data_IF_155768013337
#
_entry.id   IF_155768013337
#
_cell.length_a   1.000
_cell.length_b   1.000
_cell.length_c   1.000
_cell.angle_alpha   90.00
_cell.angle_beta   90.00
_cell.angle_gamma   90.00
#
_symmetry.space_group_name_H-M   'P 1'
#
loop_
_entity.id
_entity.type
_entity.pdbx_description
1 polymer ?
#
# COMPACT_ATOMS: atom_id res chain seq x y z
N UNK A 1 43.05 -26.31 68.57
CA UNK A 1 43.48 -26.66 66.80
C UNK A 1 42.42 -27.85 66.36
N UNK A 2 41.86 -27.77 65.39
CA UNK A 2 42.01 -26.08 64.22
C UNK A 2 40.69 -26.29 63.51
N UNK A 3 40.62 -24.70 63.44
CA UNK A 3 40.30 -23.86 62.41
C UNK A 3 38.96 -24.15 61.67
N UNK A 4 37.85 -23.49 61.60
CA UNK A 4 37.08 -23.35 60.76
C UNK A 4 36.46 -22.47 59.45
N UNK A 5 36.33 -23.09 58.43
CA UNK A 5 36.58 -21.73 57.46
C UNK A 5 34.58 -21.68 57.07
N UNK A 6 34.35 -20.29 57.06
CA UNK A 6 33.04 -19.33 57.01
C UNK A 6 33.09 -19.89 55.84
N UNK A 7 32.05 -20.44 54.91
CA UNK A 7 31.43 -20.03 53.42
C UNK A 7 30.47 -18.51 53.61
N UNK A 8 30.86 -17.67 53.29
CA UNK A 8 29.95 -16.31 53.55
C UNK A 8 28.72 -16.77 52.24
N UNK A 9 28.04 -16.94 52.41
CA UNK A 9 26.51 -16.53 51.44
C UNK A 9 26.82 -15.64 50.35
N UNK A 10 27.54 -15.65 49.13
CA UNK A 10 26.58 -14.75 47.80
C UNK A 10 25.47 -14.90 47.53
N UNK A 11 24.41 -14.77 47.67
CA UNK A 11 22.98 -14.99 47.36
C UNK A 11 22.06 -13.06 47.10
N UNK A 12 22.53 -12.22 46.31
CA UNK A 12 21.41 -11.27 45.94
C UNK A 12 22.02 -10.41 44.90
N UNK A 13 22.19 -11.11 43.44
CA UNK A 13 22.20 -9.96 42.61
C UNK A 13 21.91 -10.89 41.33
N UNK A 14 20.46 -11.62 40.81
CA UNK A 14 20.01 -11.94 39.54
C UNK A 14 18.75 -11.71 39.24
N UNK A 15 18.51 -10.47 39.76
CA UNK A 15 17.21 -10.04 38.37
C UNK A 15 17.77 -9.22 37.38
N UNK A 16 19.08 -8.53 37.39
CA UNK A 16 19.31 -7.56 36.44
C UNK A 16 19.85 -8.22 35.32
N UNK A 17 20.69 -9.82 35.30
CA UNK A 17 21.10 -10.95 34.70
C UNK A 17 20.31 -10.92 33.74
N UNK A 18 19.12 -11.48 34.19
CA UNK A 18 18.07 -12.22 33.54
C UNK A 18 17.40 -11.41 32.29
N UNK A 19 17.59 -10.40 32.59
CA UNK A 19 16.52 -9.48 31.43
C UNK A 19 17.69 -8.40 30.72
N UNK A 20 19.25 -8.72 31.06
CA UNK A 20 20.02 -8.21 30.26
C UNK A 20 20.07 -9.61 29.22
N UNK A 21 19.97 -10.89 29.74
CA UNK A 21 20.02 -12.35 28.99
C UNK A 21 18.83 -12.52 27.54
N UNK A 22 17.96 -12.09 28.05
CA UNK A 22 16.48 -12.01 27.10
C UNK A 22 17.00 -10.88 26.62
N UNK A 23 17.10 -9.94 26.52
CA UNK A 23 17.88 -8.34 25.36
C UNK A 23 18.71 -9.24 24.91
N UNK A 24 19.86 -9.48 25.43
CA UNK A 24 20.83 -10.20 24.02
C UNK A 24 20.57 -11.32 23.72
N UNK A 25 19.54 -12.60 24.15
CA UNK A 25 19.07 -13.26 23.49
C UNK A 25 18.11 -13.11 22.18
N UNK A 26 17.12 -11.87 22.10
CA UNK A 26 16.54 -11.41 21.41
C UNK A 26 17.35 -10.64 20.35
N UNK A 27 18.30 -9.74 20.50
CA UNK A 27 19.48 -9.29 19.97
C UNK A 27 20.28 -10.00 18.68
N UNK A 28 20.72 -11.36 19.68
CA UNK A 28 21.49 -12.31 18.99
C UNK A 28 20.26 -13.15 18.35
N UNK A 29 19.05 -13.66 18.46
CA UNK A 29 18.53 -14.14 17.48
C UNK A 29 17.98 -13.23 16.56
N UNK A 30 18.24 -11.99 16.68
CA UNK A 30 17.94 -11.13 15.33
C UNK A 30 19.18 -11.51 14.55
N UNK A 31 20.32 -10.98 15.06
CA UNK A 31 21.51 -10.98 13.98
C UNK A 31 21.75 -12.21 13.65
N UNK A 32 21.12 -13.46 13.89
CA UNK A 32 22.08 -14.46 13.10
C UNK A 32 20.58 -14.89 12.31
N UNK A 33 19.44 -14.76 11.89
CA UNK A 33 17.94 -14.52 11.32
C UNK A 33 18.48 -13.84 9.88
N UNK A 34 19.34 -13.70 9.67
CA UNK A 34 19.78 -12.53 8.59
C UNK A 34 19.38 -13.43 6.95
N UNK A 35 19.20 -14.26 7.00
CA UNK A 35 19.10 -14.94 5.37
C UNK A 35 17.82 -15.03 4.78
N UNK A 36 16.88 -15.23 5.22
CA UNK A 36 15.31 -14.68 5.07
C UNK A 36 14.81 -12.90 5.09
N UNK A 37 14.18 -12.64 4.41
CA UNK A 37 13.30 -11.29 5.07
C UNK A 37 11.87 -12.22 5.22
N UNK A 38 11.52 -11.62 6.74
CA UNK A 38 10.06 -12.05 7.00
C UNK A 38 8.84 -11.64 6.17
N UNK A 39 8.07 -12.54 6.40
CA UNK A 39 7.00 -12.36 5.16
C UNK A 39 6.36 -11.19 5.51
N UNK A 40 5.59 -11.09 4.15
CA UNK A 40 4.86 -9.66 4.39
C UNK A 40 3.61 -9.34 5.43
N UNK A 41 3.49 -8.41 6.27
CA UNK A 41 2.71 -8.48 6.97
C UNK A 41 0.86 -8.64 6.37
N UNK A 42 0.91 -8.86 5.17
CA UNK A 42 0.00 -9.03 4.36
C UNK A 42 -0.04 -10.51 3.88
N UNK A 43 1.04 -11.19 3.86
CA UNK A 43 0.89 -12.71 3.80
C UNK A 43 0.97 -13.58 4.51
N UNK A 44 1.09 -12.97 5.94
CA UNK A 44 1.30 -13.31 6.88
C UNK A 44 -0.09 -14.37 6.94
N UNK A 45 0.00 -15.63 7.01
CA UNK A 45 -1.71 -16.58 7.00
C UNK A 45 -2.05 -16.59 8.31
N UNK A 46 -1.26 -16.00 9.24
CA UNK A 46 -2.07 -15.96 10.86
C UNK A 46 -2.46 -14.00 10.99
N UNK A 47 -4.01 -14.01 11.41
CA UNK A 47 -4.44 -13.18 12.22
C UNK A 47 -2.98 -11.84 13.21
N UNK A 48 -3.41 -10.74 12.95
CA UNK A 48 -2.45 -10.34 14.04
C UNK A 48 -3.01 -10.05 15.19
N UNK A 49 -2.29 -9.98 16.40
CA UNK A 49 -3.02 -9.93 17.58
C UNK A 49 -4.09 -8.78 17.42
N UNK A 50 -3.55 -7.93 17.32
CA UNK A 50 -4.88 -6.54 17.48
C UNK A 50 -5.84 -6.80 17.08
N UNK A 51 -5.94 -7.27 15.45
CA UNK A 51 -6.99 -7.22 14.78
C UNK A 51 -7.97 -9.03 15.72
N UNK A 52 -6.78 -9.95 16.06
CA UNK A 52 -7.81 -10.96 17.20
C UNK A 52 -8.47 -10.41 18.37
N UNK A 53 -7.90 -9.37 18.74
CA UNK A 53 -8.34 -8.74 19.97
C UNK A 53 -9.08 -8.02 19.42
N UNK A 54 -9.68 -7.56 18.30
CA UNK A 54 -11.01 -6.76 17.82
C UNK A 54 -12.17 -8.16 17.46
N UNK A 55 -11.73 -8.81 16.86
CA UNK A 55 -12.88 -10.28 16.74
C UNK A 55 -13.13 -10.24 18.46
N UNK A 56 -12.40 -10.43 19.35
CA UNK A 56 -13.05 -10.72 20.70
C UNK A 56 -13.41 -9.85 21.34
N UNK A 57 -13.29 -8.63 21.01
CA UNK A 57 -14.24 -7.33 21.65
C UNK A 57 -15.50 -7.44 20.68
N UNK A 58 -15.84 -8.05 19.59
CA UNK A 58 -17.19 -8.08 18.94
C UNK A 58 -17.63 -9.02 19.38
N UNK A 59 -16.53 -10.03 19.90
CA UNK A 59 -17.63 -11.37 20.27
C UNK A 59 -18.33 -10.75 21.84
N UNK A 60 -17.25 -10.42 22.79
CA UNK A 60 -17.81 -9.65 23.46
C UNK A 60 -18.74 -8.74 23.53
N UNK A 61 -19.09 -7.57 22.64
CA UNK A 61 -20.51 -7.40 22.22
C UNK A 61 -21.80 -8.05 22.20
N UNK A 62 -21.52 -9.09 21.05
CA UNK A 62 -22.67 -10.12 21.34
C UNK A 62 -22.71 -10.84 22.36
N UNK A 63 -22.40 -11.47 23.41
CA UNK A 63 -22.39 -11.89 24.51
C UNK A 63 -22.93 -11.04 25.43
N UNK A 64 -22.58 -10.03 25.23
CA UNK A 64 -22.86 -9.42 26.53
C UNK A 64 -24.35 -8.26 26.07
N UNK A 65 -24.60 -8.40 24.75
CA UNK A 65 -25.93 -7.72 24.25
C UNK A 65 -27.12 -9.04 24.80
N UNK A 66 -26.84 -9.99 24.76
CA UNK A 66 -27.60 -11.75 24.75
C UNK A 66 -27.64 -11.35 26.33
N UNK A 67 -26.89 -11.38 27.07
CA UNK A 67 -26.72 -11.16 28.15
C UNK A 67 -27.88 -10.63 29.13
N UNK A 68 -27.72 -9.42 28.29
CA UNK A 68 -28.71 -8.46 28.97
C UNK A 68 -29.96 -8.58 28.04
N UNK A 69 -30.70 -8.86 26.95
CA UNK A 69 -31.55 -9.63 26.73
C UNK A 69 -32.31 -10.78 27.69
N UNK A 70 -31.37 -11.81 27.96
CA UNK A 70 -31.87 -13.20 28.77
C UNK A 70 -32.12 -12.25 30.55
N UNK A 71 -31.46 -10.92 30.74
CA UNK A 71 -31.30 -10.61 32.28
C UNK A 71 -32.92 -10.16 32.04
N UNK A 72 -33.52 -9.41 30.68
CA UNK A 72 -34.39 -8.59 30.84
C UNK A 72 -36.13 -9.99 30.27
N UNK A 73 -35.83 -10.75 29.53
CA UNK A 73 -36.37 -11.87 30.17
C UNK A 73 -36.92 -12.76 31.25
N UNK A 74 -35.75 -12.42 32.50
CA UNK A 74 -35.83 -13.02 33.49
C UNK A 74 -36.47 -12.08 34.76
N UNK A 75 -37.00 -10.94 34.89
CA UNK A 75 -37.05 -9.98 35.44
C UNK A 75 -38.72 -10.38 35.45
N UNK A 76 -39.56 -11.13 34.80
CA UNK A 76 -41.01 -11.28 35.12
C UNK A 76 -41.93 -12.43 35.24
N UNK A 77 -40.81 -13.31 36.10
CA UNK A 77 -41.11 -14.47 36.69
C UNK A 77 -41.18 -15.75 35.67
N UNK A 78 -41.44 -15.60 34.35
CA UNK A 78 -42.02 -17.07 33.57
C UNK A 78 -40.75 -16.52 31.86
N UNK A 79 -39.68 -17.00 32.16
CA UNK A 79 -38.81 -17.08 30.45
C UNK A 79 -39.20 -17.31 29.42
N UNK A 80 -40.37 -18.61 29.36
CA UNK A 80 -40.95 -19.20 28.45
C UNK A 80 -42.36 -18.62 27.99
N UNK A 81 -42.69 -17.71 28.48
CA UNK A 81 -43.99 -16.69 28.21
C UNK A 81 -43.31 -15.38 27.58
N UNK A 82 -42.20 -14.75 28.11
CA UNK A 82 -41.61 -14.22 27.97
C UNK A 82 -40.91 -13.93 26.33
N UNK A 83 -40.27 -15.28 26.28
CA UNK A 83 -39.99 -15.42 24.87
C UNK A 83 -40.75 -15.70 23.82
N UNK A 84 -41.87 -16.12 24.54
CA UNK A 84 -42.99 -16.59 23.16
C UNK A 84 -43.56 -15.01 22.87
N UNK A 85 -43.93 -14.24 23.78
CA UNK A 85 -44.57 -13.00 23.93
C UNK A 85 -43.54 -11.92 22.20
N UNK A 86 -41.98 -12.24 22.85
CA UNK A 86 -40.98 -11.51 22.18
C UNK A 86 -40.65 -11.95 20.71
N UNK A 87 -40.58 -13.38 20.42
CA UNK A 87 -40.30 -13.87 19.43
C UNK A 87 -41.41 -14.24 18.69
N UNK A 88 -42.62 -14.69 18.96
CA UNK A 88 -43.87 -16.00 18.35
C UNK A 88 -44.51 -14.40 18.15
N UNK A 89 -44.69 -13.82 19.17
CA UNK A 89 -46.01 -12.68 19.29
C UNK A 89 -45.24 -11.38 19.17
N UNK A 90 -44.05 -11.51 18.24
CA UNK A 90 -43.57 -10.17 17.69
C UNK A 90 -44.17 -8.75 18.17
N UNK A 91 -43.55 -7.73 18.31
CA UNK A 91 -44.49 -6.71 18.25
C UNK A 91 -43.04 -5.12 18.07
N UNK A 92 -43.00 -4.57 17.56
CA UNK A 92 -41.83 -3.75 17.20
C UNK A 92 -41.11 -2.61 18.01
N UNK A 93 -42.75 -2.22 18.89
CA UNK A 93 -42.75 -0.81 20.18
C UNK A 93 -42.52 -1.85 21.08
N UNK A 94 -43.03 -2.97 21.53
CA UNK A 94 -42.46 -4.03 22.71
C UNK A 94 -41.19 -4.56 22.86
N UNK A 95 -41.27 -5.49 21.92
CA UNK A 95 -39.69 -6.15 21.95
C UNK A 95 -38.21 -5.88 21.86
N UNK A 96 -37.52 -6.85 22.74
CA UNK A 96 -36.13 -6.17 22.62
C UNK A 96 -35.38 -7.26 21.60
N UNK A 97 -36.09 -8.42 21.30
CA UNK A 97 -35.42 -9.46 20.05
C UNK A 97 -34.51 -8.86 19.03
N UNK A 98 -35.09 -7.48 18.27
CA UNK A 98 -35.08 -7.05 17.50
C UNK A 98 -33.37 -6.49 17.86
N UNK A 99 -32.76 -5.77 19.08
CA UNK A 99 -32.09 -5.11 19.63
C UNK A 99 -30.76 -6.52 19.55
N UNK A 100 -31.17 -7.63 19.82
CA UNK A 100 -29.97 -8.86 19.98
C UNK A 100 -30.19 -9.60 18.73
N UNK A 101 -31.18 -9.59 17.59
CA UNK A 101 -31.24 -9.69 16.18
C UNK A 101 -29.73 -8.39 15.35
N UNK A 102 -30.49 -7.71 15.44
CA UNK A 102 -29.01 -6.12 15.25
C UNK A 102 -27.72 -6.70 15.65
N UNK A 103 -27.46 -6.90 16.94
CA UNK A 103 -25.97 -7.54 17.48
C UNK A 103 -25.93 -8.78 16.60
N UNK A 104 -26.56 -9.36 16.30
CA UNK A 104 -26.28 -10.94 15.76
C UNK A 104 -25.49 -10.80 14.45
N UNK A 105 -26.39 -9.81 13.70
CA UNK A 105 -26.22 -9.16 11.78
C UNK A 105 -24.91 -8.56 12.53
N UNK A 106 -24.59 -7.15 12.91
CA UNK A 106 -23.85 -7.08 12.86
C UNK A 106 -22.52 -7.85 13.58
N UNK A 107 -22.62 -8.70 14.50
CA UNK A 107 -21.08 -10.30 14.73
C UNK A 107 -20.71 -10.25 13.66
N UNK A 108 -21.75 -10.73 12.91
CA UNK A 108 -21.64 -11.55 11.29
C UNK A 108 -20.95 -10.67 10.37
N UNK A 109 -21.35 -9.49 10.21
CA UNK A 109 -20.86 -8.95 9.04
C UNK A 109 -19.31 -8.04 9.68
N UNK A 110 -19.15 -7.94 10.56
CA UNK A 110 -17.42 -7.84 11.37
C UNK A 110 -16.63 -8.96 10.98
N UNK A 111 -17.31 -10.40 11.46
CA UNK A 111 -16.37 -11.22 11.64
C UNK A 111 -16.16 -11.80 10.10
N UNK A 112 -16.93 -12.03 9.80
CA UNK A 112 -16.87 -12.17 7.93
C UNK A 112 -15.99 -11.39 7.41
N UNK A 113 -16.06 -9.99 7.40
CA UNK A 113 -15.64 -9.09 7.21
C UNK A 113 -13.85 -8.94 7.20
N UNK A 114 -13.76 -8.73 8.91
CA UNK A 114 -12.26 -8.94 9.54
C UNK A 114 -11.39 -9.50 10.06
N UNK A 115 -12.47 -10.87 10.09
CA UNK A 115 -11.30 -12.26 10.50
C UNK A 115 -11.47 -12.96 9.08
N UNK A 116 -12.13 -12.99 8.29
CA UNK A 116 -12.35 -14.04 7.03
C UNK A 116 -11.69 -13.24 5.81
N UNK A 117 -12.34 -12.17 5.17
CA UNK A 117 -11.93 -11.71 4.40
C UNK A 117 -10.65 -10.48 4.43
N UNK A 118 -10.19 -10.51 5.82
CA UNK A 118 -9.00 -9.61 6.57
C UNK A 118 -9.28 -8.37 5.82
N UNK A 119 -10.40 -7.62 5.60
CA UNK A 119 -10.26 -6.15 5.03
C UNK A 119 -9.69 -5.57 5.90
N UNK A 120 -9.12 -4.28 5.13
CA UNK A 120 -8.01 -3.21 5.29
C UNK A 120 -8.70 -1.71 5.48
N UNK A 121 -10.23 -1.71 5.25
CA UNK A 121 -10.72 -0.65 5.16
C UNK A 121 -11.82 -0.70 5.98
N UNK A 122 -12.11 0.18 6.68
CA UNK A 122 -13.21 1.31 7.63
C UNK A 122 -15.20 0.76 6.86
N UNK A 123 -14.93 1.01 5.81
CA UNK A 123 -16.24 1.11 5.22
C UNK A 123 -17.59 -0.32 5.94
N UNK A 124 -16.88 -1.01 6.23
CA UNK A 124 -18.24 -1.69 7.19
C UNK A 124 -18.59 -1.70 7.94
N UNK A 125 -17.24 -1.03 9.30
CA UNK A 125 -17.52 -0.74 9.92
C UNK A 125 -18.56 0.48 10.50
N UNK A 126 -17.65 0.99 9.36
CA UNK A 126 -18.80 2.90 9.63
C UNK A 126 -20.34 2.26 8.84
N UNK A 127 -20.64 1.04 8.04
CA UNK A 127 -22.21 0.97 7.40
C UNK A 127 -22.84 0.08 8.35
N UNK A 128 -22.05 -0.93 8.91
CA UNK A 128 -22.93 -1.24 10.21
C UNK A 128 -23.34 -0.41 11.28
N UNK A 129 -22.60 0.25 11.60
CA UNK A 129 -22.35 1.18 12.67
C UNK A 129 -23.41 2.26 12.56
N UNK A 130 -23.55 2.36 11.56
CA UNK A 130 -25.00 3.94 10.76
C UNK A 130 -26.14 3.01 10.92
N UNK A 131 -25.89 2.00 10.09
CA UNK A 131 -27.11 1.31 10.30
C UNK A 131 -27.97 0.72 11.89
N UNK A 132 -26.84 0.77 12.64
CA UNK A 132 -27.09 -0.21 13.71
C UNK A 132 -28.06 1.26 14.66
N UNK A 133 -26.86 2.78 14.47
CA UNK A 133 -27.39 3.96 14.84
C UNK A 133 -28.56 4.35 14.95
N UNK A 134 -28.97 4.21 13.27
CA UNK A 134 -30.31 4.51 12.52
C UNK A 134 -31.32 3.84 12.99
N UNK A 135 -31.28 2.21 13.45
CA UNK A 135 -31.91 2.02 13.35
C UNK A 135 -32.27 1.68 15.39
N UNK A 136 -31.36 1.99 16.51
CA UNK A 136 -31.66 2.33 17.47
C UNK A 136 -32.25 3.59 17.84
N UNK A 137 -32.07 5.21 16.99
CA UNK A 137 -32.59 5.80 17.26
C UNK A 137 -33.92 6.21 16.64
N UNK A 138 -34.15 5.26 15.42
CA UNK A 138 -35.78 4.67 14.63
C UNK A 138 -36.55 4.03 15.94
N UNK A 139 -35.77 2.92 16.71
CA UNK A 139 -36.31 2.09 17.82
C UNK A 139 -37.12 3.18 18.99
N UNK A 140 -35.99 3.82 19.53
CA UNK A 140 -36.11 4.53 20.49
C UNK A 140 -37.10 6.39 20.59
N UNK A 141 -37.51 6.40 19.30
CA UNK A 141 -38.38 7.31 18.97
C UNK A 141 -39.88 6.68 18.63
N UNK A 142 -39.90 5.62 18.51
CA UNK A 142 -41.46 4.67 17.90
C UNK A 142 -41.80 4.08 18.93
N UNK A 143 -40.82 3.29 19.65
CA UNK A 143 -41.45 2.53 20.89
C UNK A 143 -41.50 2.64 22.31
N UNK A 144 -43.00 2.38 23.04
CA UNK A 144 -42.75 2.82 24.39
C UNK A 144 -41.75 2.52 25.69
N UNK A 145 -40.80 2.02 24.90
CA UNK A 145 -39.97 1.20 25.96
C UNK A 145 -39.75 2.08 26.99
N UNK A 146 -39.44 3.43 26.95
CA UNK A 146 -39.36 3.76 27.96
C UNK A 146 -39.96 4.46 29.25
N UNK A 147 -41.06 3.87 29.15
CA UNK A 147 -42.33 4.00 29.69
C UNK A 147 -42.39 2.39 30.77
N UNK A 148 -41.89 1.71 30.30
CA UNK A 148 -42.37 0.48 31.07
C UNK A 148 -41.09 -0.01 32.04
N UNK A 149 -40.02 0.05 31.73
CA UNK A 149 -38.99 -0.48 32.12
C UNK A 149 -37.41 -0.10 32.59
N UNK A 150 -36.75 0.10 33.39
CA UNK A 150 -35.31 0.70 33.18
C UNK A 150 -34.24 -0.47 32.31
N UNK A 151 -34.51 -1.60 31.65
CA UNK A 151 -34.05 -1.95 30.61
C UNK A 151 -33.98 -1.44 29.11
N UNK A 152 -35.46 -0.71 28.90
CA UNK A 152 -35.72 0.12 27.85
C UNK A 152 -34.19 1.23 27.98
N UNK A 153 -34.12 1.78 28.26
CA UNK A 153 -33.17 2.67 28.49
C UNK A 153 -31.24 2.01 27.92
N UNK A 154 -31.23 0.85 29.10
CA UNK A 154 -30.05 0.75 29.44
C UNK A 154 -29.64 -0.43 28.26
N UNK A 155 -30.34 -1.13 27.33
CA UNK A 155 -30.12 -1.87 26.40
C UNK A 155 -30.05 -1.55 24.68
N UNK A 156 -30.71 -0.10 24.53
CA UNK A 156 -30.16 0.81 23.46
C UNK A 156 -29.34 1.81 23.74
N UNK A 157 -28.90 1.99 24.66
CA UNK A 157 -27.53 3.29 24.84
C UNK A 157 -26.44 2.26 25.25
N UNK A 158 -26.61 0.94 25.70
CA UNK A 158 -25.39 0.11 26.17
C UNK A 158 -24.44 -0.55 24.82
N UNK A 159 -26.20 -1.13 23.52
CA UNK A 159 -26.07 -1.42 22.47
C UNK A 159 -24.84 -0.06 21.03
N UNK A 160 -25.14 1.04 21.80
CA UNK A 160 -25.08 2.29 20.92
C UNK A 160 -22.91 2.56 21.38
N UNK A 161 -23.17 2.62 22.79
CA UNK A 161 -22.03 3.10 23.15
C UNK A 161 -20.82 1.75 22.77
N UNK A 162 -20.99 0.70 22.86
CA UNK A 162 -20.07 -0.42 22.35
C UNK A 162 -20.02 -0.21 20.84
N UNK A 163 -21.19 -0.44 20.24
CA UNK A 163 -20.56 -0.07 18.83
C UNK A 163 -19.99 1.07 18.29
N UNK A 164 -19.95 2.37 18.60
CA UNK A 164 -19.33 3.68 18.88
C UNK A 164 -17.26 3.03 19.32
N UNK A 165 -17.56 2.42 20.45
CA UNK A 165 -16.02 1.14 21.28
C UNK A 165 -15.57 0.78 19.58
N UNK A 166 -15.97 -0.14 19.29
CA UNK A 166 -15.67 -1.30 18.58
C UNK A 166 -15.03 -0.26 16.97
N UNK A 167 -16.14 0.78 16.74
CA UNK A 167 -15.42 1.73 15.50
C UNK A 167 -13.99 2.44 16.16
N UNK A 168 -14.24 2.91 17.30
CA UNK A 168 -12.94 3.46 17.22
C UNK A 168 -11.84 2.43 17.37
N UNK A 169 -11.60 1.41 18.07
CA UNK A 169 -11.01 0.27 18.46
C UNK A 169 -10.65 -0.24 16.85
N UNK A 170 -11.28 -0.16 16.37
CA UNK A 170 -10.40 -0.58 14.44
C UNK A 170 -9.96 0.35 14.11
N UNK A 171 -10.57 1.33 14.10
CA UNK A 171 -10.04 3.05 13.09
C UNK A 171 -8.75 2.94 13.81
N UNK A 172 -8.64 3.95 15.29
CA UNK A 172 -7.38 3.99 16.03
C UNK A 172 -6.55 3.25 16.11
N UNK A 173 -6.47 1.80 16.65
CA UNK A 173 -5.62 0.81 17.18
C UNK A 173 -5.50 -0.36 15.92
N UNK A 174 -6.40 -1.21 15.30
CA UNK A 174 -6.03 -1.98 13.98
C UNK A 174 -5.65 -1.57 13.00
N UNK A 175 -6.34 -0.67 12.39
CA UNK A 175 -6.07 -0.33 11.06
C UNK A 175 -4.41 0.98 11.39
N UNK A 176 -4.36 1.50 12.34
CA UNK A 176 -3.05 2.51 12.60
C UNK A 176 -1.69 1.30 12.85
N UNK A 177 -1.99 0.06 13.62
CA UNK A 177 -1.19 -0.39 14.00
C UNK A 177 -0.57 -1.37 13.02
N UNK A 178 -1.39 -1.85 12.36
CA UNK A 178 -1.44 -2.46 10.83
C UNK A 178 -0.69 -1.67 9.74
N UNK A 179 -0.88 -0.62 9.45
CA UNK A 179 0.05 0.49 9.23
C UNK A 179 1.61 0.75 8.99
N UNK A 180 1.37 1.00 10.68
CA UNK A 180 2.94 1.08 11.18
C UNK A 180 3.68 -0.11 10.97
N UNK A 181 3.16 -1.36 11.31
CA UNK A 181 3.79 -2.73 11.31
C UNK A 181 4.29 -2.77 9.54
N UNK A 182 3.10 -2.17 8.60
CA UNK A 182 3.92 -2.43 7.25
C UNK A 182 4.58 -1.18 6.82
N UNK A 183 4.80 0.07 7.02
CA UNK A 183 5.93 0.96 7.45
C UNK A 183 7.20 0.55 7.89
N UNK A 184 7.20 -0.21 9.03
CA UNK A 184 8.57 -1.11 9.72
C UNK A 184 8.70 -1.73 9.10
N UNK A 185 8.45 -2.46 8.65
CA UNK A 185 8.80 -4.05 7.50
C UNK A 185 9.34 -3.40 6.19
N UNK A 186 8.57 -2.25 5.57
CA UNK A 186 8.74 -1.33 4.01
C UNK A 186 10.13 -0.84 4.90
N UNK A 187 10.49 -0.02 5.93
CA UNK A 187 11.27 0.44 6.43
C UNK A 187 13.00 -0.37 6.76
N UNK A 188 12.68 -1.60 7.07
CA UNK A 188 13.29 -2.66 7.37
C UNK A 188 14.06 -3.45 5.83
N UNK A 189 13.09 -3.33 5.17
CA UNK A 189 13.14 -4.11 3.61
C UNK A 189 14.21 -2.93 2.80
N UNK A 190 14.05 -1.82 3.11
CA UNK A 190 15.02 -0.48 2.13
C UNK A 190 16.44 -0.41 2.73
N UNK A 191 15.96 -1.01 4.55
CA UNK A 191 17.57 -0.72 4.85
C UNK A 191 18.65 -2.01 4.61
N UNK A 192 17.75 -3.02 4.20
CA UNK A 192 18.47 -4.50 3.88
C UNK A 192 18.80 -4.37 2.52
N UNK A 193 18.33 -3.71 1.54
CA UNK A 193 17.97 -3.35 0.31
C UNK A 193 19.35 -2.53 0.32
N UNK A 194 19.74 -1.05 0.50
CA UNK A 194 20.90 -0.45 0.65
C UNK A 194 22.28 -1.18 1.15
N UNK A 195 21.82 -1.93 2.76
CA UNK A 195 23.29 -2.54 2.85
C UNK A 195 23.45 -3.86 2.10
N UNK A 196 23.02 -3.86 0.93
CA UNK A 196 23.89 -4.97 -0.26
C UNK A 196 23.24 -6.31 0.23
N UNK A 197 22.47 -6.46 1.01
CA UNK A 197 22.52 -7.73 1.59
C UNK A 197 21.51 -8.89 1.33
N UNK A 198 20.65 -7.53 0.19
CA UNK A 198 19.33 -8.31 -0.30
C UNK A 198 19.16 -9.31 -1.41
N UNK A 199 19.99 -10.41 -1.73
CA UNK A 199 19.84 -11.91 -2.73
C UNK A 199 17.85 -11.52 -3.14
N UNK A 200 17.43 -11.05 -3.87
CA UNK A 200 16.03 -12.05 -4.26
C UNK A 200 15.79 -13.19 -4.18
N UNK A 201 14.97 -13.78 -3.70
CA UNK A 201 14.68 -15.05 -3.56
C UNK A 201 14.31 -15.30 -4.96
N UNK A 202 15.30 -16.02 -5.78
CA UNK A 202 14.93 -16.89 -7.29
C UNK A 202 13.78 -17.38 -6.86
N UNK A 203 13.06 -17.64 -7.82
CA UNK A 203 12.35 -18.68 -8.14
C UNK A 203 12.82 -20.11 -7.83
N UNK A 204 13.18 -21.00 -6.71
CA UNK A 204 13.93 -22.09 -6.90
C UNK A 204 13.38 -22.97 -8.34
N UNK A 205 13.74 -23.07 -9.43
CA UNK A 205 13.73 -23.59 -10.59
C UNK A 205 15.01 -24.87 -10.09
N UNK A 206 14.57 -26.12 -9.76
CA UNK A 206 15.35 -27.33 -9.64
C UNK A 206 16.99 -27.18 -10.76
N UNK A 207 17.32 -27.67 -9.57
CA UNK A 207 18.93 -28.12 -9.95
C UNK A 207 19.90 -27.32 -11.06
N UNK A 208 20.70 -25.98 -10.83
CA UNK A 208 22.13 -26.47 -11.07
C UNK A 208 22.97 -25.51 -9.65
N UNK A 209 23.91 -25.57 -9.60
CA UNK A 209 25.32 -25.93 -8.30
C UNK A 209 25.67 -24.83 -8.75
N UNK A 210 25.56 -23.32 -8.61
CA UNK A 210 26.87 -22.67 -8.89
C UNK A 210 27.26 -22.12 -7.94
N UNK A 211 28.79 -22.13 -7.60
CA UNK A 211 30.35 -21.38 -6.56
C UNK A 211 29.73 -20.41 -6.97
N UNK A 212 30.17 -19.50 -5.76
CA UNK A 212 29.83 -18.17 -5.67
C UNK A 212 31.14 -17.74 -6.18
N UNK A 213 31.09 -16.85 -7.14
CA UNK A 213 32.20 -15.71 -7.84
C UNK A 213 33.63 -15.54 -6.39
N UNK A 214 34.65 -16.19 -6.60
CA UNK A 214 35.19 -15.55 -5.74
C UNK A 214 35.80 -13.64 -5.69
N UNK A 215 35.90 -13.02 -4.33
CA UNK A 215 35.53 -11.89 -4.12
C UNK A 215 37.15 -11.21 -4.41
N UNK A 216 37.18 -10.65 -5.88
CA UNK A 216 38.51 -10.02 -6.31
C UNK A 216 38.31 -8.74 -5.34
N UNK A 217 38.98 -8.92 -4.53
CA UNK A 217 39.82 -7.45 -3.78
C UNK A 217 40.89 -7.17 -4.91
N UNK A 218 40.21 -5.91 -5.63
CA UNK A 218 41.54 -5.54 -6.44
C UNK A 218 41.55 -4.27 -5.70
N UNK A 219 43.48 -4.28 -5.21
CA UNK A 219 44.04 -3.66 -4.13
C UNK A 219 43.85 -2.00 -5.79
N UNK A 220 43.68 -0.75 -5.24
CA UNK A 220 44.26 0.60 -5.17
C UNK A 220 45.68 0.59 -5.88
N UNK A 221 45.92 0.60 -7.13
CA UNK A 221 46.89 1.29 -8.00
C UNK A 221 46.67 2.17 -8.84
N UNK A 222 47.22 3.17 -8.21
CA UNK A 222 47.15 5.01 -8.41
C UNK A 222 48.10 4.59 -9.88
N UNK A 223 47.25 5.02 -10.77
CA UNK A 223 48.21 5.81 -12.14
C UNK A 223 47.22 6.98 -12.56
N UNK A 224 48.35 7.88 -12.27
CA UNK A 224 48.41 9.39 -12.62
C UNK A 224 48.24 9.14 -14.40
N UNK A 225 46.95 9.47 -15.08
CA UNK A 225 46.74 10.22 -16.11
C UNK A 225 46.00 11.74 -16.23
N UNK A 226 47.09 12.25 -16.63
CA UNK A 226 46.81 13.89 -16.29
C UNK A 226 45.86 14.03 -18.01
N UNK A 227 44.70 14.11 -17.71
CA UNK A 227 43.87 14.22 -19.26
C UNK A 227 42.12 15.00 -18.29
N UNK A 228 41.97 16.55 -18.98
CA UNK A 228 40.59 16.75 -18.84
C UNK A 228 39.53 17.03 -17.92
N UNK A 229 39.16 17.54 -16.94
CA UNK A 229 38.14 18.01 -16.33
C UNK A 229 37.41 16.86 -16.45
N UNK A 230 37.29 15.85 -15.98
CA UNK A 230 36.19 15.15 -15.11
C UNK A 230 35.93 15.44 -13.75
N UNK A 231 34.72 16.36 -13.73
CA UNK A 231 33.67 16.73 -12.58
C UNK A 231 33.75 15.47 -11.83
N UNK A 232 34.15 15.03 -10.42
CA UNK A 232 33.99 14.41 -9.74
C UNK A 232 32.90 13.68 -9.20
N UNK A 233 31.93 12.61 -9.62
CA UNK A 233 30.90 12.26 -9.41
C UNK A 233 30.53 11.82 -7.97
N UNK A 234 29.50 12.98 -7.36
CA UNK A 234 28.48 12.97 -5.87
C UNK A 234 28.88 11.70 -5.81
N UNK A 235 28.26 11.17 -4.40
CA UNK A 235 27.59 9.89 -3.86
C UNK A 235 26.11 10.09 -3.95
N UNK A 236 25.58 10.86 -4.24
CA UNK A 236 24.34 11.33 -4.48
C UNK A 236 24.19 11.17 -5.95
N UNK A 237 24.86 11.74 -7.13
CA UNK A 237 24.86 11.12 -8.02
C UNK A 237 24.63 10.12 -8.58
N UNK A 238 25.63 9.24 -8.13
CA UNK A 238 26.00 7.53 -7.77
C UNK A 238 24.70 7.10 -7.55
N UNK A 239 23.96 7.45 -6.27
CA UNK A 239 22.75 6.93 -6.23
C UNK A 239 21.78 6.90 -7.31
N UNK A 240 21.54 8.27 -7.67
CA UNK A 240 20.53 8.67 -8.94
C UNK A 240 20.80 7.66 -10.08
N UNK A 241 22.77 7.33 -10.19
CA UNK A 241 22.17 6.40 -11.60
C UNK A 241 21.83 4.95 -10.84
N UNK A 242 22.13 4.52 -10.22
CA UNK A 242 21.84 2.88 -9.36
C UNK A 242 20.12 2.66 -9.28
N UNK A 243 19.13 4.12 -8.92
CA UNK A 243 17.85 4.05 -9.11
C UNK A 243 17.39 4.19 -9.89
N UNK A 244 17.73 4.98 -11.16
CA UNK A 244 17.69 4.91 -12.71
C UNK A 244 17.70 3.52 -13.13
N UNK A 245 19.25 2.93 -13.04
CA UNK A 245 19.37 1.44 -13.38
C UNK A 245 18.49 0.42 -12.52
N UNK A 246 18.12 0.42 -11.74
CA UNK A 246 16.98 -0.34 -10.69
C UNK A 246 15.49 -0.26 -11.82
N UNK A 247 15.03 1.36 -11.64
CA UNK A 247 13.61 1.41 -12.14
C UNK A 247 13.99 0.83 -14.13
N UNK A 248 15.21 0.95 -14.54
CA UNK A 248 15.03 0.12 -15.97
C UNK A 248 15.20 -1.19 -15.57
N UNK A 249 15.89 -2.14 -14.82
CA UNK A 249 15.34 -3.19 -14.46
C UNK A 249 14.21 -4.20 -14.72
N UNK A 250 13.51 -3.40 -13.52
CA UNK A 250 11.81 -3.64 -13.52
C UNK A 250 10.99 -3.43 -14.46
N UNK A 251 11.19 -2.01 -15.30
CA UNK A 251 10.26 -2.26 -16.10
C UNK A 251 10.57 -3.43 -17.28
N UNK A 252 11.98 -3.52 -17.33
CA UNK A 252 12.14 -4.62 -19.01
C UNK A 252 11.51 -5.96 -18.24
N UNK A 253 11.88 -6.37 -16.97
CA UNK A 253 11.31 -7.36 -16.41
C UNK A 253 9.79 -7.78 -16.38
N UNK A 254 9.28 -6.15 -16.17
CA UNK A 254 7.64 -6.16 -16.72
C UNK A 254 7.24 -6.51 -17.94
N UNK A 255 8.16 -6.18 -18.89
CA UNK A 255 7.78 -6.51 -20.51
C UNK A 255 7.97 -7.73 -20.69
N UNK A 256 9.22 -8.46 -20.12
CA UNK A 256 9.18 -10.18 -20.26
C UNK A 256 7.84 -10.68 -19.94
N UNK A 257 7.29 -10.08 -18.70
CA UNK A 257 5.84 -11.02 -18.30
C UNK A 257 4.74 -10.95 -18.47
N UNK A 258 4.57 -10.42 -19.86
CA UNK A 258 3.59 -9.88 -20.60
C UNK A 258 2.12 -10.46 -20.54
N UNK A 259 2.36 -12.03 -20.67
CA UNK A 259 1.31 -13.23 -19.86
C UNK A 259 0.80 -13.10 -18.69
N UNK A 260 1.66 -12.54 -17.92
CA UNK A 260 1.13 -12.40 -16.45
C UNK A 260 0.10 -11.08 -16.23
N UNK A 261 -0.15 -9.73 -17.49
CA UNK A 261 -0.61 -9.10 -17.27
C UNK A 261 -2.19 -9.31 -16.68
N UNK A 262 -3.15 -8.62 -15.88
CA UNK A 262 -4.46 -9.13 -16.17
C UNK A 262 -5.05 -7.52 -16.81
N UNK A 263 -6.00 -7.97 -17.75
CA UNK A 263 -6.67 -7.02 -17.97
C UNK A 263 -7.57 -5.98 -17.10
N UNK A 264 -7.45 -4.59 -17.34
CA UNK A 264 -8.20 -3.97 -16.21
C UNK A 264 -9.66 -3.15 -17.32
N UNK A 265 -9.54 -2.38 -18.51
CA UNK A 265 -10.15 -1.71 -19.29
C UNK A 265 -9.80 -1.49 -20.80
N UNK A 266 -10.44 -1.22 -21.16
CA UNK A 266 -9.91 -0.51 -22.72
C UNK A 266 -10.96 0.94 -23.06
N UNK A 267 -10.75 1.51 -23.89
CA UNK A 267 -11.27 2.47 -24.45
C UNK A 267 -11.87 1.95 -25.72
N UNK A 268 -12.87 2.93 -26.78
CA UNK A 268 -13.21 2.76 -27.98
C UNK A 268 -12.00 2.86 -29.00
N UNK A 269 -10.88 3.18 -29.13
CA UNK A 269 -9.82 3.38 -29.30
C UNK A 269 -8.84 2.46 -30.10
N UNK A 270 -9.16 1.34 -29.20
CA UNK A 270 -8.86 0.24 -28.90
C UNK A 270 -7.28 0.24 -28.24
N UNK A 271 -7.24 0.93 -27.15
CA UNK A 271 -6.36 0.94 -26.13
C UNK A 271 -6.76 0.21 -24.79
N UNK A 272 -5.30 -0.76 -24.38
CA UNK A 272 -5.99 -1.55 -23.30
C UNK A 272 -5.13 -1.26 -22.09
N UNK A 273 -5.78 -1.02 -20.89
CA UNK A 273 -5.26 -1.16 -19.59
C UNK A 273 -5.05 -2.23 -19.29
N UNK A 274 -3.72 -2.94 -18.41
CA UNK A 274 -3.46 -4.19 -17.68
C UNK A 274 -3.11 -3.46 -16.36
N UNK A 275 -3.00 -4.57 -15.52
CA UNK A 275 -2.60 -4.55 -13.98
C UNK A 275 -1.40 -5.55 -13.48
N UNK A 276 -0.61 -5.49 -13.31
CA UNK A 276 0.26 -6.47 -12.45
C UNK A 276 0.89 -6.20 -11.28
N UNK A 277 0.13 -7.01 -10.59
CA UNK A 277 1.07 -6.94 -8.89
C UNK A 277 2.45 -7.31 -8.79
N UNK A 278 3.45 -6.30 -9.02
CA UNK A 278 5.04 -6.10 -8.27
C UNK A 278 5.36 -6.57 -6.73
N UNK A 279 5.96 -7.61 -6.78
CA UNK A 279 6.64 -7.97 -5.03
C UNK A 279 7.24 -6.62 -4.80
N UNK A 280 6.87 -5.82 -3.25
CA UNK A 280 6.95 -4.94 -2.88
C UNK A 280 6.55 -3.89 -3.48
N UNK A 281 6.21 -3.28 -4.76
CA UNK A 281 5.72 -1.85 -5.51
C UNK A 281 4.32 -2.36 -5.41
N UNK A 282 3.37 -3.27 -5.09
CA UNK A 282 2.05 -3.19 -5.20
C UNK A 282 1.45 -3.44 -6.83
N UNK A 283 0.66 -2.92 -7.09
CA UNK A 283 -0.42 -3.15 -7.78
C UNK A 283 0.29 -2.23 -9.19
N UNK A 284 0.64 -2.14 -10.34
CA UNK A 284 1.43 -1.56 -11.24
C UNK A 284 -0.16 -1.50 -12.40
N UNK A 285 -0.02 -0.43 -12.87
CA UNK A 285 -0.72 -0.33 -14.13
C UNK A 285 0.00 -0.16 -15.37
N UNK A 286 -0.10 -0.80 -16.66
CA UNK A 286 0.04 -0.96 -17.68
C UNK A 286 -0.42 -0.61 -18.66
N UNK A 287 -0.52 0.25 -19.22
CA UNK A 287 -0.98 0.82 -20.89
C UNK A 287 -0.59 0.35 -22.17
N UNK A 288 -1.33 -0.29 -22.61
CA UNK A 288 -0.43 -0.58 -24.60
C UNK A 288 -1.39 -0.02 -25.42
N UNK A 289 -1.06 0.40 -26.16
CA UNK A 289 -1.54 1.28 -27.20
C UNK A 289 -1.07 1.03 -28.76
N UNK A 290 -1.74 1.06 -29.80
CA UNK A 290 -0.64 1.15 -31.26
C UNK A 290 -1.06 3.21 -31.60
N UNK A 291 0.17 3.01 -32.26
CA UNK A 291 0.16 4.53 -33.02
C UNK A 291 0.53 4.51 -34.52
N UNK A 292 0.11 5.25 -34.81
CA UNK A 292 0.20 5.25 -36.27
C UNK A 292 0.78 6.55 -36.31
N UNK A 293 2.23 6.74 -36.22
CA UNK A 293 3.46 7.19 -36.34
C UNK A 293 4.83 6.31 -36.32
N UNK A 294 5.61 7.08 -36.36
CA UNK A 294 7.43 6.76 -35.92
C UNK A 294 7.34 6.46 -34.33
N UNK A 295 8.05 5.14 -34.42
CA UNK A 295 8.68 5.33 -32.91
C UNK A 295 9.60 6.77 -32.12
N UNK A 296 10.47 7.38 -33.41
CA UNK A 296 11.31 8.02 -33.11
C UNK A 296 10.58 9.85 -32.92
N UNK A 297 9.46 9.99 -33.24
CA UNK A 297 8.61 11.30 -33.11
C UNK A 297 7.74 10.78 -31.61
N UNK A 298 7.55 9.36 -31.33
CA UNK A 298 6.88 9.74 -30.25
C UNK A 298 8.15 9.56 -29.13
N UNK A 299 9.28 8.96 -28.90
CA UNK A 299 10.64 9.31 -28.41
C UNK A 299 11.18 10.60 -28.21
N UNK A 300 10.32 11.61 -29.35
CA UNK A 300 11.69 12.62 -29.13
C UNK A 300 10.23 13.55 -28.30
N UNK A 301 8.91 13.78 -28.44
CA UNK A 301 7.65 13.82 -27.71
C UNK A 301 7.75 14.09 -26.73
N UNK A 302 8.14 12.45 -26.37
CA UNK A 302 7.54 12.11 -24.91
C UNK A 302 8.75 11.91 -23.90
N UNK A 303 9.80 11.62 -24.46
CA UNK A 303 10.88 11.07 -23.24
C UNK A 303 12.26 12.39 -23.35
N UNK A 304 12.38 12.52 -24.34
CA UNK A 304 13.64 13.57 -24.95
C UNK A 304 13.39 14.47 -24.20
N UNK A 305 12.29 15.28 -24.43
CA UNK A 305 11.67 16.34 -23.69
C UNK A 305 10.14 16.82 -23.47
N UNK A 306 10.79 16.00 -21.89
CA UNK A 306 9.28 15.73 -20.68
C UNK A 306 8.88 17.26 -20.79
N UNK A 307 9.52 18.16 -20.82
CA UNK A 307 9.28 19.62 -20.15
C UNK A 307 8.19 20.23 -21.44
N UNK A 308 8.10 19.88 -22.87
CA UNK A 308 7.23 20.58 -23.50
C UNK A 308 5.90 19.66 -23.48
N UNK A 309 5.80 18.25 -22.90
CA UNK A 309 4.71 17.78 -22.63
C UNK A 309 3.65 18.87 -21.97
N UNK A 310 4.21 19.58 -21.25
CA UNK A 310 2.71 20.96 -20.57
C UNK A 310 2.34 21.19 -21.50
N UNK A 311 2.94 21.42 -22.49
CA UNK A 311 2.14 22.82 -23.65
C UNK A 311 0.55 21.57 -24.52
N UNK A 312 1.07 20.44 -24.58
CA UNK A 312 -0.21 19.49 -25.31
C UNK A 312 -0.84 18.36 -24.38
N UNK A 313 0.08 18.10 -23.14
CA UNK A 313 -0.55 17.07 -22.13
C UNK A 313 -1.17 17.80 -20.99
N UNK A 314 -2.89 17.52 -20.64
CA UNK A 314 -3.75 18.73 -19.88
C UNK A 314 -3.38 17.69 -18.42
N UNK A 315 -2.63 16.28 -18.26
CA UNK A 315 -3.13 15.96 -17.01
C UNK A 315 -1.41 15.94 -16.27
N UNK A 316 -0.61 17.11 -16.59
CA UNK A 316 0.50 17.64 -16.47
C UNK A 316 0.32 19.77 -15.92
N UNK A 317 0.59 20.07 -15.15
CA UNK A 317 0.68 20.87 -14.67
C UNK A 317 2.26 21.55 -14.92
N UNK A 318 2.97 20.85 -14.64
CA UNK A 318 4.40 21.51 -14.23
C UNK A 318 5.71 20.64 -14.89
N UNK A 319 6.77 20.40 -15.48
CA UNK A 319 7.12 19.56 -15.64
C UNK A 319 8.84 20.16 -15.73
N UNK A 320 9.55 20.45 -14.72
CA UNK A 320 10.95 20.41 -14.96
C UNK A 320 12.38 19.80 -14.52
N UNK A 321 13.21 19.33 -15.19
CA UNK A 321 14.38 19.05 -15.35
C UNK A 321 15.47 19.65 -14.33
N UNK A 322 15.61 18.76 -13.12
CA UNK A 322 16.30 19.83 -11.45
C UNK A 322 18.02 19.58 -12.03
N UNK A 323 18.26 18.34 -12.38
CA UNK A 323 19.92 17.91 -12.54
C UNK A 323 19.74 16.73 -13.64
N UNK A 324 20.61 17.07 -14.42
CA UNK A 324 20.89 15.76 -15.49
C UNK A 324 22.09 15.32 -15.02
N UNK A 325 22.41 14.05 -14.67
CA UNK A 325 23.41 13.25 -13.87
C UNK A 325 24.32 12.61 -14.31
N UNK A 326 23.87 12.23 -15.69
CA UNK A 326 24.73 11.64 -17.05
C UNK A 326 23.97 11.84 -17.96
N UNK A 327 24.39 11.53 -19.28
CA UNK A 327 23.92 11.26 -20.58
C UNK A 327 22.68 11.00 -20.57
N UNK A 328 22.31 9.73 -19.85
CA UNK A 328 21.35 8.99 -20.03
C UNK A 328 20.12 8.98 -18.81
N UNK A 329 21.00 9.92 -17.26
CA UNK A 329 19.98 10.17 -16.25
C UNK A 329 20.08 11.49 -15.85
N UNK A 330 18.68 11.27 -15.30
CA UNK A 330 18.29 12.95 -15.11
C UNK A 330 17.31 12.53 -13.93
N UNK A 331 17.04 13.96 -12.83
CA UNK A 331 16.40 14.05 -12.15
C UNK A 331 15.26 15.08 -12.39
N UNK A 332 13.87 14.68 -12.26
CA UNK A 332 13.15 15.31 -12.87
C UNK A 332 12.01 15.93 -11.52
N UNK A 333 11.33 17.18 -11.37
CA UNK A 333 10.12 17.37 -10.60
C UNK A 333 8.46 18.17 -11.66
N UNK A 334 7.71 17.27 -11.03
CA UNK A 334 6.60 16.87 -12.07
C UNK A 334 5.63 17.11 -11.35
N UNK A 335 4.51 17.57 -12.17
CA UNK A 335 2.98 18.67 -11.03
C UNK A 335 2.07 17.32 -12.00
N UNK A 336 0.97 16.54 -11.56
CA UNK A 336 -0.02 16.11 -11.58
C UNK A 336 -0.88 17.50 -11.51
N UNK A 337 -2.17 17.51 -12.88
CA UNK A 337 -3.28 18.29 -12.76
C UNK A 337 -4.16 17.29 -11.74
N UNK A 338 -4.92 18.09 -11.31
CA UNK A 338 -6.10 17.47 -10.37
C UNK A 338 -6.89 16.32 -11.42
N UNK A 339 -7.49 15.35 -10.80
CA UNK A 339 -8.08 14.53 -11.29
C UNK A 339 -9.50 14.34 -10.96
N UNK A 340 -10.65 13.58 -11.73
CA UNK A 340 -12.02 13.12 -11.29
C UNK A 340 -12.57 13.96 -10.57
N UNK A 341 -12.92 15.43 -11.59
CA UNK A 341 -13.56 16.37 -11.63
C UNK A 341 -13.01 17.18 -9.87
N UNK A 342 -11.72 17.18 -9.30
CA UNK A 342 -11.20 17.91 -8.32
C UNK A 342 -11.34 16.65 -6.77
N UNK A 343 -12.19 15.47 -7.00
CA UNK A 343 -11.89 14.46 -6.28
C UNK A 343 -10.50 14.41 -5.49
N UNK A 344 -9.11 14.29 -6.43
CA UNK A 344 -8.16 14.17 -6.89
C UNK A 344 -6.98 15.25 -6.83
N UNK A 345 -6.81 15.73 -5.94
CA UNK A 345 -5.87 17.37 -5.67
C UNK A 345 -4.81 17.09 -6.94
N UNK A 346 -4.24 18.27 -6.92
CA UNK A 346 -2.53 17.91 -7.92
C UNK A 346 -1.69 17.44 -6.67
N UNK A 347 -0.62 16.64 -7.27
CA UNK A 347 0.62 16.02 -6.76
C UNK A 347 1.32 16.27 -7.60
N UNK A 348 2.48 16.22 -6.42
CA UNK A 348 3.97 16.64 -7.38
C UNK A 348 4.60 15.56 -6.70
N UNK A 349 5.82 15.54 -7.91
CA UNK A 349 6.81 13.89 -7.82
C UNK A 349 7.83 14.69 -7.81
N UNK A 350 8.87 14.11 -7.01
CA UNK A 350 10.76 14.22 -7.74
C UNK A 350 11.40 12.55 -8.36
N UNK A 351 11.54 12.57 -9.23
CA UNK A 351 11.49 11.38 -10.32
C UNK A 351 13.03 11.33 -10.54
N UNK A 352 13.92 10.07 -10.72
CA UNK A 352 14.80 9.76 -10.90
C UNK A 352 14.72 9.09 -12.37
N UNK A 353 15.02 9.65 -13.67
CA UNK A 353 15.16 8.87 -14.61
C UNK A 353 15.88 8.40 -15.50
N UNK A 354 16.31 7.36 -16.27
CA UNK A 354 17.34 6.92 -17.25
C UNK A 354 16.45 6.47 -18.55
N UNK A 355 17.15 7.16 -19.42
CA UNK A 355 16.74 6.69 -20.93
C UNK A 355 17.37 6.01 -21.31
N UNK A 356 17.14 4.51 -22.34
CA UNK A 356 17.98 3.83 -23.15
C UNK A 356 17.62 3.81 -24.28
N UNK A 357 18.33 3.68 -25.48
CA UNK A 357 17.71 3.78 -26.76
C UNK A 357 18.46 2.21 -27.13
N UNK A 358 17.46 1.09 -27.47
CA UNK A 358 17.90 -0.07 -28.14
C UNK A 358 17.28 -0.25 -28.98
N UNK A 359 18.09 -1.36 -30.03
CA UNK A 359 17.77 -1.79 -31.09
C UNK A 359 16.04 -1.86 -31.58
N UNK A 360 14.88 -2.02 -31.32
CA UNK A 360 13.86 -2.84 -30.97
C UNK A 360 13.13 -1.78 -30.45
N UNK A 361 13.20 -0.75 -29.38
CA UNK A 361 12.13 0.02 -28.82
C UNK A 361 13.27 1.07 -28.09
N UNK A 362 12.64 2.15 -27.49
CA UNK A 362 13.26 3.36 -26.38
C UNK A 362 12.71 3.02 -25.44
N UNK A 363 13.37 3.22 -24.41
CA UNK A 363 12.82 2.98 -22.94
C UNK A 363 13.52 4.26 -22.02
N UNK A 364 12.22 4.64 -21.31
CA UNK A 364 12.16 5.74 -20.34
C UNK A 364 11.68 4.93 -19.22
N UNK A 365 12.47 4.70 -18.14
CA UNK A 365 12.25 4.05 -16.92
C UNK A 365 12.76 5.54 -15.83
N UNK A 366 11.99 5.27 -13.97
CA UNK A 366 12.20 6.41 -13.09
C UNK A 366 11.83 5.42 -11.74
N UNK A 367 11.68 6.04 -11.30
CA UNK A 367 11.01 6.00 -9.69
C UNK A 367 11.14 7.65 -8.66
N UNK A 368 10.82 7.51 -7.68
CA UNK A 368 10.98 8.75 -6.88
C UNK A 368 12.17 8.60 -6.42
N UNK A 369 12.92 10.03 -5.87
CA UNK A 369 13.77 10.13 -5.09
C UNK A 369 13.65 11.27 -4.64
N UNK A 370 14.47 11.49 -3.95
CA UNK A 370 14.46 12.63 -2.91
C UNK A 370 15.49 14.04 -3.69
N UNK A 371 15.43 15.24 -3.89
CA UNK A 371 16.38 16.39 -4.39
C UNK A 371 16.32 17.49 -3.37
N UNK A 372 17.40 17.99 -2.83
CA UNK A 372 17.33 19.16 -2.23
C UNK A 372 16.97 20.69 -2.52
N UNK A 373 16.82 20.68 -3.93
CA UNK A 373 16.23 22.11 -4.39
C UNK A 373 14.48 22.01 -4.60
N UNK A 374 13.98 20.53 -3.76
CA UNK A 374 12.63 20.49 -4.23
C UNK A 374 11.92 19.60 -2.98
N UNK A 375 11.93 20.61 -1.88
CA UNK A 375 11.47 19.57 -0.61
C UNK A 375 10.11 19.64 -1.08
N UNK A 376 9.00 18.50 0.18
CA UNK A 376 7.80 18.71 0.20
C UNK A 376 7.33 20.06 0.41
N UNK A 377 5.84 20.48 -0.57
CA UNK A 377 5.83 21.87 0.01
C UNK A 377 3.90 21.52 0.06
N UNK A 378 3.22 22.40 0.81
CA UNK A 378 2.23 22.61 1.56
C UNK A 378 0.75 22.79 0.35
N UNK A 379 1.47 23.19 -0.61
CA UNK A 379 0.76 23.52 -1.74
C UNK A 379 0.33 22.14 -2.46
N UNK A 380 1.16 21.41 -2.64
CA UNK A 380 0.80 19.82 -3.16
C UNK A 380 0.72 19.08 -1.94
N UNK A 381 0.22 17.88 -2.12
CA UNK A 381 0.63 16.45 -1.54
C UNK A 381 1.83 15.60 -2.49
N UNK A 382 2.79 15.39 -1.81
CA UNK A 382 3.44 14.93 -2.33
C UNK A 382 3.08 13.39 -2.68
N UNK A 383 3.33 13.27 -4.07
CA UNK A 383 3.23 11.59 -4.66
C UNK A 383 4.57 10.45 -4.85
N UNK A 384 4.44 9.24 -4.65
CA UNK A 384 5.85 8.53 -4.69
C UNK A 384 5.09 7.85 -6.11
N UNK A 385 6.28 7.74 -6.80
CA UNK A 385 6.20 6.57 -7.93
C UNK A 385 7.39 5.42 -7.61
N UNK A 386 7.23 4.57 -7.87
CA UNK A 386 7.92 3.09 -7.43
C UNK A 386 8.40 3.12 -9.23
N UNK A 387 8.93 1.93 -9.27
CA UNK A 387 9.68 1.44 -10.71
C UNK A 387 8.63 1.74 -11.87
N UNK A 388 8.53 2.37 -13.16
CA UNK A 388 7.74 2.79 -13.73
C UNK A 388 8.07 3.71 -15.15
N UNK A 389 7.46 3.84 -16.50
CA UNK A 389 8.14 4.95 -17.75
C UNK A 389 7.29 4.37 -18.37
N UNK A 390 7.76 5.10 -19.44
CA UNK A 390 7.05 4.75 -21.06
C UNK A 390 8.09 4.11 -22.08
N UNK A 391 7.99 2.85 -22.64
CA UNK A 391 8.31 2.27 -23.27
C UNK A 391 7.78 2.90 -24.59
N UNK A 392 9.12 2.99 -25.75
CA UNK A 392 8.16 2.28 -27.44
C UNK A 392 8.59 1.74 -28.43
N UNK A 393 7.88 0.78 -28.78
CA UNK A 393 8.50 -0.25 -29.39
C UNK A 393 7.94 -0.44 -30.39
N UNK A 394 9.37 -0.27 -31.80
CA UNK A 394 9.10 -0.29 -33.14
C UNK A 394 9.21 -1.73 -33.57
N UNK A 395 8.02 -0.99 -34.97
CA UNK A 395 7.64 -2.41 -35.55
C UNK A 395 8.66 -2.70 -36.43
N UNK A 396 8.75 -4.06 -36.71
CA UNK A 396 9.86 -4.56 -37.77
C UNK A 396 9.09 -4.50 -39.06
N UNK A 397 7.96 -4.38 -39.03
CA UNK A 397 7.10 -4.31 -40.36
C UNK A 397 6.53 -3.04 -41.05
N UNK A 398 6.66 -2.22 -40.00
CA UNK A 398 6.29 -0.98 -40.36
C UNK A 398 6.04 0.26 -39.86
N UNK A 399 7.32 1.04 -40.36
CA UNK A 399 8.26 1.78 -39.54
C UNK A 399 7.27 3.56 -39.28
N UNK A 400 6.21 3.27 -39.90
CA UNK A 400 5.26 4.20 -39.94
C UNK A 400 4.00 3.82 -38.57
N UNK A 401 4.45 2.82 -38.19
CA UNK A 401 3.47 2.57 -36.68
C UNK A 401 5.04 2.17 -35.54
N UNK A 402 3.82 2.75 -34.25
CA UNK A 402 4.87 1.87 -33.14
C UNK A 402 3.48 1.26 -31.89
N UNK A 403 4.37 0.82 -30.78
CA UNK A 403 3.55 0.29 -29.86
C UNK A 403 3.91 1.18 -28.72
N UNK A 404 2.89 2.04 -28.10
CA UNK A 404 3.73 2.66 -26.85
C UNK A 404 2.86 1.65 -26.15
N UNK A 405 3.74 1.72 -25.14
CA UNK A 405 3.78 1.54 -23.55
C UNK A 405 3.57 2.57 -22.23
N UNK A 406 3.10 2.36 -21.38
CA UNK A 406 3.20 3.57 -20.08
C UNK A 406 3.08 2.30 -19.24
N UNK A 407 3.79 2.10 -18.28
CA UNK A 407 4.26 1.30 -17.05
C UNK A 407 3.90 2.64 -15.74
N UNK A 408 2.98 2.59 -15.06
CA UNK A 408 2.61 3.19 -13.97
C UNK A 408 2.79 2.90 -12.48
N UNK A 409 3.26 3.00 -12.23
CA UNK A 409 3.39 2.45 -10.50
C UNK A 409 3.34 3.60 -9.62
N UNK A 410 2.43 4.12 -8.79
CA UNK A 410 2.33 5.49 -8.06
C UNK A 410 1.32 5.11 -6.78
N UNK A 411 1.91 5.95 -5.64
CA UNK A 411 1.46 6.27 -4.40
C UNK A 411 0.54 7.60 -4.59
N UNK A 412 -0.56 7.81 -4.46
CA UNK A 412 -0.97 9.32 -4.84
C UNK A 412 -1.11 9.89 -3.66
N UNK A 413 -0.57 8.73 -2.11
CA UNK A 413 -0.46 9.63 -0.95
C UNK A 413 -2.42 10.09 -0.33
N UNK A 414 -2.32 10.55 0.23
CA UNK A 414 -3.60 11.08 1.37
C UNK A 414 -4.44 10.34 1.32
N UNK A 415 -5.94 10.66 1.81
CA UNK A 415 -7.02 9.68 2.36
C UNK A 415 -7.96 9.68 1.11
N UNK A 416 -7.32 8.94 0.08
CA UNK A 416 -8.62 8.71 -1.60
C UNK A 416 -8.40 7.11 -0.84
N UNK A 417 -9.58 6.67 -1.31
CA UNK A 417 -10.22 5.29 -1.22
C UNK A 417 -9.24 4.64 -2.32
N UNK A 418 -8.27 3.35 -2.64
CA UNK A 418 -8.19 2.86 -3.45
C UNK A 418 -9.08 2.75 -4.85
N UNK A 419 -10.13 2.07 -4.20
CA UNK A 419 -10.68 2.38 -5.68
C UNK A 419 -10.99 3.42 -7.05
N UNK A 420 -10.98 4.48 -6.13
CA UNK A 420 -11.22 6.15 -7.11
C UNK A 420 -9.52 6.22 -7.64
N UNK A 421 -8.52 6.12 -6.92
CA UNK A 421 -7.38 5.96 -7.19
C UNK A 421 -7.06 5.16 -8.40
N UNK A 422 -7.40 3.89 -8.75
CA UNK A 422 -7.31 3.00 -9.08
C UNK A 422 -8.11 2.96 -10.86
N UNK A 423 -9.64 3.72 -10.49
CA UNK A 423 -10.27 4.42 -11.49
C UNK A 423 -10.01 5.62 -12.45
N UNK A 424 -9.49 6.79 -11.43
CA UNK A 424 -8.49 8.27 -12.12
C UNK A 424 -7.39 7.40 -12.88
N UNK A 425 -6.43 6.58 -12.34
CA UNK A 425 -5.42 6.69 -13.07
C UNK A 425 -5.26 5.69 -14.20
N UNK A 426 -6.53 4.68 -14.50
CA UNK A 426 -6.76 4.20 -15.62
C UNK A 426 -7.40 5.52 -17.07
N UNK A 427 -8.14 6.26 -16.18
CA UNK A 427 -8.99 7.48 -16.93
C UNK A 427 -7.76 8.46 -17.11
N UNK A 428 -6.60 8.72 -16.27
CA UNK A 428 -5.59 9.71 -16.70
C UNK A 428 -4.42 9.13 -17.81
N UNK A 429 -4.33 7.90 -17.59
CA UNK A 429 -3.79 7.24 -18.89
C UNK A 429 -4.29 7.37 -20.20
N UNK A 430 -5.82 6.86 -20.50
CA UNK A 430 -6.61 7.25 -21.13
C UNK A 430 -6.52 8.98 -22.14
N UNK A 431 -6.43 9.86 -20.92
CA UNK A 431 -6.45 11.14 -21.58
C UNK A 431 -5.33 11.40 -21.63
N UNK A 432 -4.58 11.23 -21.46
CA UNK A 432 -3.14 10.99 -22.07
C UNK A 432 -2.67 10.53 -23.17
N UNK A 433 -3.24 8.99 -23.50
CA UNK A 433 -3.28 9.12 -24.84
C UNK A 433 -4.03 9.97 -26.35
N UNK A 434 -5.08 10.47 -25.19
CA UNK A 434 -6.41 11.24 -26.04
C UNK A 434 -5.67 12.29 -26.75
N UNK A 435 -4.45 12.46 -25.96
CA UNK A 435 -3.61 14.48 -26.19
C UNK A 435 -2.78 13.96 -26.56
N UNK A 436 -1.53 12.76 -26.71
CA UNK A 436 -0.74 12.19 -27.31
C UNK A 436 -0.91 12.25 -29.03
N UNK A 437 -2.11 11.36 -29.49
CA UNK A 437 -2.62 11.34 -30.71
C UNK A 437 -3.02 12.62 -31.16
N UNK A 438 -3.72 13.22 -30.51
CA UNK A 438 -4.42 14.93 -31.14
C UNK A 438 -2.46 15.60 -31.50
N UNK A 439 -1.81 15.55 -30.49
CA UNK A 439 0.07 16.36 -30.79
C UNK A 439 0.32 15.38 -32.05
N UNK A 440 0.12 14.27 -31.96
CA UNK A 440 0.96 13.63 -33.26
C UNK A 440 0.03 13.77 -34.63
N UNK A 441 -0.83 14.04 -34.45
CA UNK A 441 -2.00 14.53 -35.67
C UNK A 441 -1.09 15.63 -36.20
N UNK A 442 -0.99 16.68 -35.29
CA UNK A 442 -0.87 18.08 -35.62
C UNK A 442 0.66 18.04 -36.24
N UNK A 443 1.81 16.97 -36.83
CA UNK A 443 2.69 16.78 -37.14
C UNK A 443 2.66 16.09 -38.37
N UNK A 444 1.10 15.96 -39.01
CA UNK A 444 1.03 15.05 -39.95
C UNK A 444 0.04 16.32 -40.86
#
# INVERSE_FOLDING_TARGET
MPSGVEYGELGESLPAISSLNASYSQASLSAHSSHYLPLPPTERRNISDVRRTFCLFVTFDLLFVSLLWIIELNVNKSIWLNLEKEVVRYDFRSSFFDIFLLAVFRFLCLQIAYAAFKLRHWWVIAITTLVTSAFLIAKVIISDLFTENAFGYVLPITSFVVAWLETWFLDFKVLTQEAEDERAYLAAVNAACESGRLIYPRAVSDGQFYSPPESLAGSDDDLDEEGLGRRAVTTQEKEFVRQGREAMAVVEQILTQEENWKFEKNNDVGDCVYTLEIPFHGKTFILKALLQCSAELVYQEVILQPEKMVQWNRTISACQILQRVDDNTSVSYDVSSGAAGGVVSPRDFVNVRRVERKRDRYVSAGMSTVHSSKPPHPRYVRGENGPGGFVVLKSSSNPSVCTFIWVLNTDLKGRLPRYLIHQSLAATMFEFMSHLRQRIASFR
#
